data_IF_655325835415
#
_entry.id   IF_655325835415
#
_cell.length_a   1.000
_cell.length_b   1.000
_cell.length_c   1.000
_cell.angle_alpha   90.00
_cell.angle_beta   90.00
_cell.angle_gamma   90.00
#
_symmetry.space_group_name_H-M   'P 1'
#
loop_
_entity.id
_entity.type
_entity.pdbx_description
1 polymer ?
#
# COMPACT_ATOMS: atom_id res chain seq x y z
N UNK A 1 6.33 -10.07 27.15
CA UNK A 1 5.59 -8.93 26.31
C UNK A 1 6.15 -7.81 25.96
N UNK A 2 6.55 -7.37 24.57
CA UNK A 2 7.06 -6.52 23.96
C UNK A 2 6.19 -5.32 23.47
N UNK A 3 5.89 -4.46 24.24
CA UNK A 3 5.31 -2.99 23.87
C UNK A 3 6.02 -2.53 22.60
N UNK A 4 7.60 -2.47 22.29
CA UNK A 4 7.96 -1.76 21.02
C UNK A 4 7.91 -2.22 19.88
N UNK A 5 7.64 -3.76 19.79
CA UNK A 5 7.56 -4.21 18.85
C UNK A 5 6.19 -3.81 18.17
N UNK A 6 4.86 -4.26 19.09
CA UNK A 6 3.54 -3.54 18.91
C UNK A 6 3.80 -2.04 18.08
N UNK A 7 4.41 -0.99 18.80
CA UNK A 7 4.52 0.00 18.38
C UNK A 7 5.43 0.22 17.01
N UNK A 8 6.97 -0.57 16.77
CA UNK A 8 7.31 -0.72 15.22
C UNK A 8 6.59 -1.48 14.40
N UNK A 9 5.62 -2.55 14.84
CA UNK A 9 4.35 -3.26 13.36
C UNK A 9 3.36 -1.93 13.19
N UNK A 10 3.06 -1.10 14.52
CA UNK A 10 1.98 -0.21 14.09
C UNK A 10 2.53 0.88 12.81
N UNK A 11 3.87 1.30 13.06
CA UNK A 11 4.60 2.56 12.48
C UNK A 11 4.92 2.05 10.63
N UNK A 12 5.34 0.07 10.60
CA UNK A 12 5.32 -0.16 9.18
C UNK A 12 4.12 -0.38 8.58
N UNK A 13 3.19 -0.74 9.41
CA UNK A 13 2.13 -0.42 8.71
C UNK A 13 1.64 0.94 8.06
N UNK A 14 1.55 1.76 9.18
CA UNK A 14 1.22 2.99 8.86
C UNK A 14 1.64 3.78 7.32
N UNK A 15 3.54 3.47 7.31
CA UNK A 15 4.48 3.98 6.13
C UNK A 15 4.03 2.95 4.82
N UNK A 16 3.45 1.62 5.12
CA UNK A 16 2.76 0.80 4.24
C UNK A 16 1.76 1.74 3.51
N UNK A 17 0.83 1.97 4.49
CA UNK A 17 -0.49 2.47 3.71
C UNK A 17 -0.09 4.00 3.11
N UNK A 18 0.60 4.20 3.57
CA UNK A 18 1.29 5.76 2.92
C UNK A 18 1.75 5.39 1.57
N UNK A 19 2.46 4.91 1.17
CA UNK A 19 3.06 4.43 0.28
C UNK A 19 2.78 4.02 -0.97
N UNK A 20 1.42 3.13 -0.51
CA UNK A 20 0.46 2.32 -1.85
C UNK A 20 -0.46 3.99 -2.32
N UNK A 21 -0.83 4.54 -1.54
CA UNK A 21 -1.90 5.95 -1.26
C UNK A 21 -0.62 6.96 -2.32
N UNK A 22 0.34 7.44 -1.76
CA UNK A 22 1.35 7.79 -3.52
C UNK A 22 1.19 7.20 -4.83
N UNK A 23 1.36 5.80 -4.14
CA UNK A 23 1.54 5.30 -5.77
C UNK A 23 0.00 5.36 -6.77
N UNK A 24 -1.53 5.09 -5.93
CA UNK A 24 -2.47 5.53 -6.71
C UNK A 24 -2.20 6.66 -7.34
N UNK A 25 -2.27 7.64 -6.18
CA UNK A 25 -2.65 9.06 -6.44
C UNK A 25 -1.38 9.31 -8.09
N UNK A 26 -0.52 9.08 -8.34
CA UNK A 26 0.51 9.04 -9.31
C UNK A 26 -0.10 7.92 -10.54
N UNK A 27 -0.53 7.28 -10.62
CA UNK A 27 -1.35 6.36 -11.22
C UNK A 27 -2.73 7.62 -11.85
N UNK A 28 -3.45 7.57 -10.96
CA UNK A 28 -4.04 8.71 -11.39
C UNK A 28 -3.69 9.96 -11.93
N UNK A 29 -3.03 10.34 -11.83
CA UNK A 29 -2.27 11.79 -12.48
C UNK A 29 -1.37 11.23 -13.55
N UNK A 30 -1.21 9.82 -14.09
CA UNK A 30 -0.87 9.48 -15.50
C UNK A 30 -1.99 9.27 -16.57
N UNK A 31 -3.06 9.03 -15.51
CA UNK A 31 -4.52 8.72 -16.33
C UNK A 31 -5.28 9.84 -16.65
N UNK A 32 -4.86 11.07 -16.45
CA UNK A 32 -5.77 12.60 -16.41
C UNK A 32 -6.15 12.70 -17.90
N UNK A 33 -7.15 12.69 -18.72
CA UNK A 33 -8.06 12.27 -19.73
C UNK A 33 -7.33 13.90 -20.98
N UNK A 34 -6.95 14.80 -20.16
CA UNK A 34 -6.65 16.21 -20.85
C UNK A 34 -4.95 15.86 -21.75
N UNK A 35 -4.46 14.94 -21.17
CA UNK A 35 -2.92 14.45 -21.71
C UNK A 35 -3.19 13.35 -22.58
N UNK A 36 -3.63 12.53 -22.72
CA UNK A 36 -3.82 11.17 -23.35
C UNK A 36 -4.07 11.26 -24.83
N UNK A 37 -4.68 12.34 -25.26
CA UNK A 37 -5.40 12.94 -26.59
C UNK A 37 -4.32 13.10 -27.58
N UNK A 38 -3.08 13.72 -26.55
CA UNK A 38 -1.81 14.69 -27.24
C UNK A 38 -0.63 13.82 -27.58
N UNK A 39 -0.79 13.11 -26.94
CA UNK A 39 0.64 11.94 -26.61
C UNK A 39 0.63 11.85 -27.89
N UNK A 40 2.13 11.62 -28.18
CA UNK A 40 2.87 10.64 -29.39
C UNK A 40 2.98 8.97 -28.55
N UNK A 41 2.47 8.07 -30.04
CA UNK A 41 2.75 6.69 -28.98
C UNK A 41 4.09 6.13 -28.54
N UNK A 42 5.25 6.91 -28.79
CA UNK A 42 6.32 6.26 -27.80
C UNK A 42 6.43 7.21 -26.39
N UNK A 43 5.32 8.29 -26.08
CA UNK A 43 5.28 8.36 -24.82
C UNK A 43 4.43 7.84 -24.38
N UNK A 44 3.42 7.51 -24.78
CA UNK A 44 2.11 6.33 -23.99
C UNK A 44 2.62 5.44 -23.81
N UNK A 45 3.71 4.53 -24.85
CA UNK A 45 4.31 3.32 -24.10
C UNK A 45 5.23 3.31 -22.96
N UNK A 46 6.13 4.72 -22.75
CA UNK A 46 6.69 5.18 -21.68
C UNK A 46 5.56 5.45 -20.69
N UNK A 47 4.82 6.05 -20.72
CA UNK A 47 3.61 6.07 -19.49
C UNK A 47 2.99 4.63 -19.07
N UNK A 48 2.81 3.75 -19.93
CA UNK A 48 1.73 2.57 -19.93
C UNK A 48 3.05 1.30 -19.00
N UNK A 49 4.61 1.79 -19.71
CA UNK A 49 5.67 1.17 -18.43
C UNK A 49 6.10 1.35 -17.02
N UNK A 50 5.90 3.18 -17.07
CA UNK A 50 5.81 3.93 -15.75
C UNK A 50 4.72 3.15 -14.93
N UNK A 51 3.43 2.92 -15.54
CA UNK A 51 2.50 2.79 -14.78
C UNK A 51 2.29 1.33 -14.35
N UNK A 52 2.91 0.43 -15.00
CA UNK A 52 2.88 -0.93 -14.79
C UNK A 52 4.03 -1.03 -13.20
N UNK A 53 5.14 -0.37 -13.33
CA UNK A 53 6.46 -0.15 -12.82
C UNK A 53 5.43 0.01 -10.89
N UNK A 54 4.54 1.30 -11.01
CA UNK A 54 4.35 1.83 -9.83
C UNK A 54 3.35 0.51 -9.69
N UNK A 55 2.38 0.31 -10.24
CA UNK A 55 1.29 -1.01 -9.74
C UNK A 55 1.83 -1.97 -9.06
N UNK A 56 2.87 -2.34 -9.76
CA UNK A 56 3.95 -3.82 -8.84
C UNK A 56 4.35 -3.28 -7.83
N UNK A 57 4.68 -1.84 -7.65
CA UNK A 57 4.99 -1.56 -6.12
C UNK A 57 4.04 -1.48 -5.10
N UNK A 58 2.78 -0.83 -5.61
CA UNK A 58 1.67 -1.02 -5.25
C UNK A 58 1.08 -2.16 -4.65
N UNK A 59 1.09 -3.16 -5.33
CA UNK A 59 0.98 -5.07 -5.22
C UNK A 59 1.86 -5.52 -3.82
N UNK A 60 3.29 -5.36 -4.42
CA UNK A 60 4.34 -5.64 -3.67
C UNK A 60 4.26 -4.84 -1.66
N UNK A 61 3.64 -3.77 -1.93
CA UNK A 61 3.52 -2.85 -0.45
C UNK A 61 2.22 -3.65 -0.06
N UNK A 62 0.89 -3.81 -0.80
CA UNK A 62 -0.12 -4.59 -0.34
C UNK A 62 0.27 -5.93 0.79
N UNK A 63 0.87 -6.70 -0.31
CA UNK A 63 1.38 -8.16 0.19
C UNK A 63 1.95 -7.98 1.52
N UNK A 64 3.02 -6.66 1.79
CA UNK A 64 3.59 -6.67 2.94
C UNK A 64 3.09 -6.00 4.02
N UNK A 65 1.87 -5.02 3.42
CA UNK A 65 0.68 -4.67 4.40
C UNK A 65 -0.03 -5.83 5.03
N UNK A 66 -0.31 -6.21 4.29
CA UNK A 66 -1.04 -7.76 4.64
C UNK A 66 -0.97 -8.44 5.93
N UNK A 67 0.76 -9.07 5.34
CA UNK A 67 1.64 -9.76 6.58
C UNK A 67 1.86 -9.03 8.13
N UNK A 68 1.85 -7.66 7.79
CA UNK A 68 2.07 -6.95 8.89
C UNK A 68 1.07 -6.82 10.15
N UNK A 69 0.09 -6.65 9.27
CA UNK A 69 -1.30 -6.75 10.05
C UNK A 69 -1.81 -8.28 10.71
N UNK A 70 -1.77 -9.36 9.84
CA UNK A 70 -1.17 -10.35 10.78
C UNK A 70 -0.44 -10.29 12.09
N UNK A 71 0.98 -9.77 11.35
CA UNK A 71 1.53 -10.22 12.59
C UNK A 71 0.68 -9.06 13.90
N UNK A 72 1.10 -7.94 13.50
CA UNK A 72 0.11 -7.52 14.83
C UNK A 72 -0.82 -7.56 15.21
N UNK A 73 -1.82 -8.26 14.40
CA UNK A 73 -3.25 -9.16 15.08
C UNK A 73 -3.01 -10.59 15.93
N UNK A 74 -1.69 -11.18 15.89
CA UNK A 74 -1.08 -12.26 16.10
C UNK A 74 -0.67 -11.57 17.77
N UNK A 75 0.14 -10.52 17.84
CA UNK A 75 0.67 -10.33 18.84
C UNK A 75 -0.64 -9.39 20.04
N UNK A 76 -1.33 -8.93 19.00
CA UNK A 76 -2.30 -8.30 20.10
C UNK A 76 -3.43 -9.34 20.42
N UNK A 77 -4.00 -10.20 20.01
CA UNK A 77 -4.68 -11.39 20.48
C UNK A 77 -3.99 -12.31 21.54
N UNK A 78 -2.37 -12.39 21.47
CA UNK A 78 -1.82 -12.78 22.68
C UNK A 78 -2.28 -12.23 24.29
N UNK A 79 -2.71 -10.55 24.10
CA UNK A 79 -3.18 -10.20 25.12
C UNK A 79 -4.24 -10.82 25.60
N UNK A 80 -4.62 -11.45 27.00
CA UNK A 80 -5.43 -11.68 27.32
C UNK A 80 -6.76 -10.74 27.13
N UNK A 81 -6.90 -9.77 27.20
CA UNK A 81 -7.86 -8.67 27.22
C UNK A 81 -8.56 -8.46 26.02
N UNK A 82 -7.60 -8.58 24.35
CA UNK A 82 -8.01 -8.08 22.85
C UNK A 82 -8.64 -8.94 22.69
N UNK A 83 -9.93 -8.59 22.46
CA UNK A 83 -10.89 -8.91 21.46
C UNK A 83 -10.90 -8.13 19.79
N UNK A 84 -10.72 -9.20 18.66
CA UNK A 84 -10.72 -8.57 17.83
C UNK A 84 -11.74 -7.53 16.96
N UNK A 85 -11.87 -6.56 16.30
CA UNK A 85 -12.97 -5.69 16.22
C UNK A 85 -13.39 -6.84 15.24
N UNK A 86 -15.39 -6.98 15.06
CA UNK A 86 -15.99 -7.73 14.13
C UNK A 86 -15.94 -6.42 12.76
N UNK A 87 -15.46 -7.05 11.91
CA UNK A 87 -15.59 -6.44 10.84
C UNK A 87 -16.80 -6.72 9.64
N UNK A 88 -17.99 -7.92 9.88
CA UNK A 88 -18.70 -8.08 9.50
C UNK A 88 -19.49 -7.10 9.17
#
# INVERSE_FOLDING_TARGET
MDKDKIKTLFHSLFNKVGTIAVGVASTENLLRKEELNTISPEELKKRIFHLLKVLNKVEENSIALNKTLEELYRELSAQEDFVPPDFT
#
